data_IF_690615732871
#
_entry.id   IF_690615732871
#
_cell.length_a   1.000
_cell.length_b   1.000
_cell.length_c   1.000
_cell.angle_alpha   90.00
_cell.angle_beta   90.00
_cell.angle_gamma   90.00
#
_symmetry.space_group_name_H-M   'P 1'
#
loop_
_entity.id
_entity.type
_entity.pdbx_description
1 polymer ?
#
# COMPACT_ATOMS: atom_id res chain seq x y z
N UNK A 1 -39.70 18.74 -3.19
CA UNK A 1 -39.09 18.38 -1.73
C UNK A 1 -38.20 16.74 -2.17
N UNK A 2 -38.78 15.93 -3.06
CA UNK A 2 -38.36 14.88 -3.37
C UNK A 2 -36.61 14.94 -3.85
N UNK A 3 -36.53 15.54 -4.83
CA UNK A 3 -35.46 15.71 -5.36
C UNK A 3 -34.15 16.35 -4.86
N UNK A 4 -34.97 17.52 -3.81
CA UNK A 4 -33.28 17.77 -2.85
C UNK A 4 -32.64 16.76 -1.80
N UNK A 5 -34.09 15.90 -1.50
CA UNK A 5 -33.64 15.21 -0.51
C UNK A 5 -32.49 14.24 -1.63
N UNK A 6 -32.89 13.01 -2.40
CA UNK A 6 -31.70 12.54 -3.23
C UNK A 6 -30.82 13.21 -3.64
N UNK A 7 -30.73 14.20 -3.66
CA UNK A 7 -29.33 15.11 -3.51
C UNK A 7 -28.48 15.14 -2.53
N UNK A 8 -29.27 15.45 -1.70
CA UNK A 8 -28.85 15.64 0.22
C UNK A 8 -27.71 14.13 0.39
N UNK A 9 -28.19 13.31 -0.07
CA UNK A 9 -28.09 11.52 0.20
C UNK A 9 -26.75 11.54 -0.53
N UNK A 10 -26.65 12.03 -2.12
CA UNK A 10 -25.81 11.20 -2.86
C UNK A 10 -24.47 12.27 -2.36
N UNK A 11 -24.49 13.60 -1.86
CA UNK A 11 -23.74 14.21 -1.45
C UNK A 11 -22.70 13.68 -0.01
N UNK A 12 -23.77 13.22 0.99
CA UNK A 12 -23.37 12.42 2.08
C UNK A 12 -22.48 10.69 1.45
N UNK A 13 -23.12 10.25 0.52
CA UNK A 13 -22.29 9.25 0.21
C UNK A 13 -21.37 9.42 -0.45
N UNK A 14 -20.74 10.23 -1.39
CA UNK A 14 -19.61 10.48 -2.21
C UNK A 14 -18.67 11.67 -0.67
N UNK A 15 -19.24 11.89 0.37
CA UNK A 15 -18.03 12.63 1.42
C UNK A 15 -17.75 11.51 2.06
N UNK A 16 -18.41 9.99 2.59
CA UNK A 16 -17.99 8.94 2.99
C UNK A 16 -17.06 8.10 1.87
N UNK A 17 -17.09 8.23 0.85
CA UNK A 17 -17.01 7.85 -0.18
C UNK A 17 -15.10 8.22 -0.44
N UNK A 18 -14.45 8.40 0.88
CA UNK A 18 -13.02 8.92 0.88
C UNK A 18 -12.34 7.90 0.04
N UNK A 19 -12.53 7.98 -1.31
CA UNK A 19 -11.33 7.26 -2.06
C UNK A 19 -10.01 7.82 -1.67
N UNK A 20 -9.24 6.72 -1.43
CA UNK A 20 -8.14 6.23 -1.67
C UNK A 20 -6.91 7.04 -0.77
N UNK A 21 -6.39 6.08 -0.06
CA UNK A 21 -5.18 5.58 -0.62
C UNK A 21 -4.56 4.28 -0.14
N UNK A 22 -4.95 3.17 -0.88
CA UNK A 22 -4.53 2.06 -1.32
C UNK A 22 -2.76 2.49 -2.05
N UNK A 23 -2.18 3.88 -2.26
CA UNK A 23 -1.38 3.93 -2.91
C UNK A 23 -0.74 4.93 -1.64
N UNK A 24 -0.17 4.01 -0.65
CA UNK A 24 1.18 3.85 0.08
C UNK A 24 1.55 2.31 -0.25
N UNK A 25 1.17 1.58 -1.17
CA UNK A 25 1.34 0.56 -2.45
C UNK A 25 2.15 1.16 -3.20
N UNK A 26 3.34 2.21 -2.67
CA UNK A 26 3.63 2.77 -4.00
C UNK A 26 4.84 2.03 -4.90
N UNK A 27 4.68 1.76 -5.59
CA UNK A 27 5.36 0.59 -6.15
C UNK A 27 6.36 -0.58 -5.62
N UNK A 28 6.26 -0.77 -4.80
CA UNK A 28 7.17 -1.34 -3.79
C UNK A 28 8.16 -2.68 -4.77
N UNK A 29 9.33 -1.78 -4.94
CA UNK A 29 10.61 -2.85 -5.60
C UNK A 29 10.16 -4.34 -5.83
N UNK A 30 9.89 -5.17 -6.90
CA UNK A 30 9.67 -6.42 -6.99
C UNK A 30 11.17 -7.24 -6.50
N UNK A 31 10.56 -8.51 -5.76
CA UNK A 31 11.51 -9.39 -5.34
C UNK A 31 13.10 -9.16 -5.90
N UNK A 32 14.20 -8.90 -5.63
CA UNK A 32 15.83 -9.03 -5.87
C UNK A 32 15.91 -7.63 -6.02
N UNK A 33 15.45 -6.60 -5.60
CA UNK A 33 15.63 -5.11 -5.88
C UNK A 33 16.49 -4.89 -4.46
N UNK A 34 17.48 -4.09 -4.66
CA UNK A 34 18.05 -3.72 -3.62
C UNK A 34 17.11 -2.80 -2.66
N UNK A 35 17.55 -2.99 -1.33
CA UNK A 35 16.64 -2.12 -0.25
C UNK A 35 17.91 -1.81 1.04
N UNK A 36 17.57 -1.06 1.81
CA UNK A 36 18.60 -0.70 2.83
C UNK A 36 17.63 -1.15 3.99
N UNK A 37 16.71 -1.28 4.36
CA UNK A 37 15.78 -1.47 5.75
C UNK A 37 15.02 -2.19 5.66
N UNK A 38 14.03 -2.47 6.48
CA UNK A 38 12.24 -3.18 6.61
C UNK A 38 11.47 -1.87 6.54
N UNK A 39 12.27 -0.79 7.21
CA UNK A 39 11.16 0.55 6.62
C UNK A 39 11.05 0.67 4.79
N UNK A 40 12.05 0.42 3.90
CA UNK A 40 11.95 0.16 2.76
C UNK A 40 11.04 -0.57 2.24
N UNK A 41 10.07 0.13 1.26
CA UNK A 41 8.95 -0.78 0.47
C UNK A 41 9.45 -2.11 -0.06
N UNK A 42 8.86 -2.99 0.91
CA UNK A 42 9.22 -4.51 0.34
C UNK A 42 7.72 -4.89 -0.09
N UNK A 43 7.50 -5.65 -0.84
CA UNK A 43 5.73 -6.26 -1.25
C UNK A 43 5.58 -7.16 -0.05
N UNK A 44 4.25 -7.17 -0.10
CA UNK A 44 3.69 -7.89 1.72
C UNK A 44 4.39 -9.28 1.14
N UNK A 45 4.66 -9.74 2.56
CA UNK A 45 5.12 -11.15 2.50
C UNK A 45 7.02 -11.13 2.66
N UNK A 46 7.42 -9.53 1.87
CA UNK A 46 9.34 -10.05 1.58
C UNK A 46 9.28 -9.12 2.86
N UNK A 47 10.78 -8.93 3.44
CA UNK A 47 11.71 -8.25 4.02
C UNK A 47 13.06 -7.70 3.45
N UNK A 48 13.48 -7.11 3.86
CA UNK A 48 15.03 -6.34 3.07
C UNK A 48 15.98 -7.27 3.99
N UNK A 49 15.99 -8.65 3.41
CA UNK A 49 17.68 -9.25 3.71
C UNK A 49 18.71 -9.24 3.28
N UNK A 50 19.92 -9.60 3.98
CA UNK A 50 21.01 -9.53 3.39
C UNK A 50 21.35 -10.80 2.62
N UNK A 51 21.92 -10.38 1.26
CA UNK A 51 22.44 -11.70 0.24
C UNK A 51 24.04 -11.46 0.09
N UNK A 52 24.41 -10.90 1.21
CA UNK A 52 26.18 -11.15 1.00
C UNK A 52 26.75 -9.90 0.19
N UNK A 53 26.06 -9.21 -0.96
CA UNK A 53 26.58 -8.48 -1.56
C UNK A 53 25.80 -6.86 -1.48
N UNK A 54 24.76 -6.72 -0.56
CA UNK A 54 24.03 -6.31 -0.29
C UNK A 54 22.56 -6.70 0.55
N UNK A 55 21.39 -6.00 0.69
CA UNK A 55 20.00 -6.07 1.15
C UNK A 55 19.52 -5.68 -0.05
N UNK A 56 18.71 -6.80 -0.19
CA UNK A 56 17.34 -7.18 -0.80
C UNK A 56 16.10 -7.96 -0.52
N UNK A 57 14.77 -7.24 -1.28
CA UNK A 57 13.73 -7.67 -0.59
C UNK A 57 13.48 -9.18 -1.13
N UNK A 58 13.46 -10.10 -0.02
CA UNK A 58 12.97 -11.35 -0.29
C UNK A 58 12.27 -12.18 0.69
N UNK A 59 11.23 -12.98 0.45
CA UNK A 59 10.40 -13.66 1.21
C UNK A 59 10.80 -13.92 2.46
N UNK A 60 9.91 -13.59 3.86
CA UNK A 60 9.97 -13.27 5.14
C UNK A 60 9.92 -14.82 5.59
N UNK A 61 10.99 -15.44 5.73
CA UNK A 61 11.46 -16.92 6.36
C UNK A 61 10.73 -17.51 7.56
N UNK A 62 9.73 -16.43 8.19
CA UNK A 62 8.66 -16.86 9.24
C UNK A 62 9.70 -17.35 10.59
N UNK A 63 8.89 -17.60 11.81
CA UNK A 63 9.79 -18.34 12.77
C UNK A 63 10.15 -19.59 12.43
#
# INVERSE_FOLDING_TARGET
MNRFFILLLLIVILSHAKAEDESYRGNCPSLKKPCNSDRDCCPYGEKCLSAGAGYYCKPDPGP
#
